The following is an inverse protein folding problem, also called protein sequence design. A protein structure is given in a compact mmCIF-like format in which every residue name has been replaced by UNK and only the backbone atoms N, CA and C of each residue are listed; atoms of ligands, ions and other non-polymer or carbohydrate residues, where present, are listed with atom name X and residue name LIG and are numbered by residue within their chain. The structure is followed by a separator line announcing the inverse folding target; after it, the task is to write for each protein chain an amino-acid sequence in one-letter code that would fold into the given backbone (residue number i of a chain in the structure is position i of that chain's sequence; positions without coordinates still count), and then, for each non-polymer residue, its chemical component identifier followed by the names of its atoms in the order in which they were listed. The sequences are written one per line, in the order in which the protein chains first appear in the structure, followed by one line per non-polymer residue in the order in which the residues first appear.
data_IF_578192206248
#
_entry.id   IF_578192206248
#
_cell.length_a   1.000
_cell.length_b   1.000
_cell.length_c   1.000
_cell.angle_alpha   90.00
_cell.angle_beta   90.00
_cell.angle_gamma   90.00
#
_symmetry.space_group_name_H-M   'P 1'
#
loop_
_entity.id
_entity.type
_entity.pdbx_description
1 polymer ?
#
# COMPACT_ATOMS: atom_id res chain seq x y z
N UNK A 1 -8.80 -38.61 -5.79
CA UNK A 1 -7.75 -37.56 -5.27
C UNK A 1 -8.48 -36.31 -5.62
N UNK A 2 -9.04 -35.58 -4.23
CA UNK A 2 -9.71 -34.54 -4.63
C UNK A 2 -8.62 -33.16 -4.97
N UNK A 3 -7.65 -33.03 -4.29
CA UNK A 3 -6.89 -31.79 -4.92
C UNK A 3 -5.63 -32.33 -4.97
N UNK A 4 -4.51 -32.11 -5.82
CA UNK A 4 -3.04 -31.85 -6.07
C UNK A 4 -2.61 -31.01 -6.27
N UNK A 5 -1.31 -30.92 -5.69
CA UNK A 5 -0.37 -29.77 -5.49
C UNK A 5 0.88 -30.24 -6.47
N UNK A 6 0.98 -29.22 -7.25
CA UNK A 6 2.05 -29.36 -8.41
C UNK A 6 2.67 -28.12 -8.82
N UNK A 7 4.06 -28.42 -9.51
CA UNK A 7 4.43 -26.88 -9.61
C UNK A 7 3.97 -27.12 -11.48
N UNK A 8 4.25 -26.27 -11.94
CA UNK A 8 3.67 -25.65 -13.33
C UNK A 8 4.05 -26.92 -14.40
N UNK A 9 5.01 -27.32 -14.66
CA UNK A 9 5.56 -28.50 -15.77
C UNK A 9 4.25 -29.36 -15.31
N UNK A 10 4.49 -30.25 -14.27
CA UNK A 10 3.29 -31.01 -13.56
C UNK A 10 2.16 -30.94 -14.06
N UNK A 11 0.89 -29.41 -13.43
CA UNK A 11 0.14 -29.21 -14.03
C UNK A 11 -0.13 -29.00 -15.52
N UNK A 12 0.61 -28.15 -15.94
CA UNK A 12 0.18 -28.20 -17.54
C UNK A 12 0.14 -30.01 -18.17
N UNK A 13 0.91 -31.03 -17.72
CA UNK A 13 0.27 -32.47 -17.98
C UNK A 13 -1.19 -32.62 -17.62
N UNK A 14 -1.53 -32.39 -17.13
CA UNK A 14 -2.63 -32.95 -16.41
C UNK A 14 -3.87 -32.02 -17.45
N UNK A 15 -4.98 -33.19 -18.46
CA UNK A 15 -6.03 -32.76 -19.03
C UNK A 15 -7.20 -33.39 -18.25
N UNK A 16 -7.90 -32.42 -17.42
CA UNK A 16 -9.16 -33.12 -16.67
C UNK A 16 -9.95 -32.14 -16.79
N UNK A 17 -11.11 -32.51 -17.44
CA UNK A 17 -12.00 -31.33 -17.90
C UNK A 17 -13.35 -30.80 -17.00
N UNK A 18 -12.95 -31.35 -16.09
CA UNK A 18 -13.86 -31.35 -14.52
C UNK A 18 -13.54 -30.86 -13.37
N UNK A 19 -11.99 -29.53 -13.71
CA UNK A 19 -11.33 -29.20 -12.48
C UNK A 19 -12.24 -27.88 -12.44
N UNK A 20 -12.46 -27.76 -10.98
CA UNK A 20 -13.43 -26.75 -10.20
C UNK A 20 -12.76 -24.99 -9.54
N UNK A 21 -11.36 -26.36 -9.33
CA UNK A 21 -10.58 -24.89 -8.67
C UNK A 21 -8.80 -25.00 -8.99
N UNK A 22 -8.40 -23.58 -9.75
CA UNK A 22 -6.99 -23.85 -9.83
C UNK A 22 -6.82 -22.82 -8.53
N UNK A 23 -5.51 -23.00 -7.68
CA UNK A 23 -5.14 -22.33 -6.55
C UNK A 23 -3.75 -21.88 -6.95
N UNK A 24 -3.11 -21.06 -7.37
CA UNK A 24 -1.90 -20.11 -7.29
C UNK A 24 -2.00 -19.75 -6.06
N UNK A 25 -0.41 -20.95 -5.55
CA UNK A 25 0.07 -20.06 -4.21
C UNK A 25 0.97 -18.89 -4.38
N UNK A 26 1.48 -18.82 -5.41
CA UNK A 26 2.51 -17.58 -5.86
C UNK A 26 1.46 -17.30 -7.31
N UNK A 27 1.88 -15.95 -7.91
CA UNK A 27 2.24 -15.85 -9.07
C UNK A 27 3.19 -16.51 -10.06
N UNK A 28 2.34 -16.61 -11.21
CA UNK A 28 3.33 -17.35 -12.48
C UNK A 28 4.33 -16.45 -12.91
N UNK A 29 5.01 -17.50 -14.04
CA UNK A 29 6.49 -16.24 -13.87
C UNK A 29 5.84 -15.31 -15.17
N UNK A 30 4.92 -15.83 -15.68
CA UNK A 30 4.35 -14.80 -16.73
C UNK A 30 2.80 -14.64 -17.14
N UNK A 31 2.24 -13.55 -17.69
CA UNK A 31 1.06 -13.22 -17.44
C UNK A 31 0.16 -14.95 -18.32
N UNK A 32 1.05 -14.59 -19.34
CA UNK A 32 0.62 -16.11 -20.49
C UNK A 32 0.56 -17.24 -19.94
N UNK A 33 1.84 -17.57 -18.87
CA UNK A 33 1.65 -18.97 -18.27
C UNK A 33 0.34 -19.02 -17.57
N UNK A 34 0.34 -17.96 -16.60
CA UNK A 34 -1.16 -17.72 -15.67
C UNK A 34 -2.27 -17.81 -16.25
N UNK A 35 -2.63 -17.30 -17.96
CA UNK A 35 -3.70 -17.67 -18.40
C UNK A 35 -3.82 -19.55 -18.92
N UNK A 36 -2.79 -19.90 -19.61
CA UNK A 36 -2.67 -21.05 -19.58
C UNK A 36 -2.66 -22.22 -18.82
N UNK A 37 -2.25 -21.81 -17.38
CA UNK A 37 -2.18 -23.09 -16.33
C UNK A 37 -4.24 -22.68 -15.90
N UNK A 38 -4.38 -21.38 -15.53
CA UNK A 38 -6.08 -21.19 -15.25
C UNK A 38 -7.24 -21.77 -16.49
N UNK A 39 -6.56 -21.69 -17.45
CA UNK A 39 -7.29 -22.26 -18.64
C UNK A 39 -7.14 -23.46 -19.12
N UNK A 40 -7.12 -24.48 -17.57
CA UNK A 40 -7.44 -25.87 -17.40
C UNK A 40 -8.64 -26.23 -16.67
N UNK A 41 -9.11 -25.43 -15.53
CA UNK A 41 -10.00 -24.97 -15.21
C UNK A 41 -11.38 -24.98 -15.98
N UNK A 42 -12.71 -26.08 -15.87
CA UNK A 42 -13.62 -25.68 -16.75
C UNK A 42 -14.11 -26.33 -17.95
N UNK A 43 -12.94 -27.31 -18.73
CA UNK A 43 -13.11 -27.49 -19.86
C UNK A 43 -14.37 -28.14 -20.18
N UNK A 44 -15.21 -28.83 -19.36
CA UNK A 44 -16.33 -29.44 -19.58
C UNK A 44 -17.25 -28.30 -19.59
N UNK A 45 -17.15 -26.79 -19.70
CA UNK A 45 -17.74 -25.73 -19.58
C UNK A 45 -18.63 -25.15 -18.58
N UNK A 46 -18.43 -25.61 -17.28
CA UNK A 46 -18.82 -25.70 -15.91
C UNK A 46 -18.28 -24.55 -15.21
N UNK A 47 -18.93 -23.85 -14.18
CA UNK A 47 -18.18 -22.40 -13.70
C UNK A 47 -16.95 -22.76 -13.10
N UNK A 48 -16.56 -22.89 -12.96
CA UNK A 48 -14.99 -22.98 -11.87
C UNK A 48 -14.33 -21.62 -11.47
N UNK A 49 -13.22 -22.06 -10.58
CA UNK A 49 -12.80 -20.78 -9.59
C UNK A 49 -11.02 -20.09 -10.21
N UNK A 50 -10.92 -19.40 -9.96
CA UNK A 50 -9.27 -19.32 -10.10
C UNK A 50 -8.99 -18.53 -9.12
N UNK A 51 -7.95 -19.14 -8.37
CA UNK A 51 -7.62 -18.22 -7.32
C UNK A 51 -5.83 -17.68 -6.80
N UNK A 52 -5.64 -16.66 -7.12
CA UNK A 52 -4.16 -16.13 -7.26
C UNK A 52 -4.15 -15.61 -5.76
N UNK A 53 -2.98 -16.13 -5.04
CA UNK A 53 -2.32 -15.54 -3.58
C UNK A 53 -1.32 -14.62 -4.07
N UNK A 54 -0.99 -13.24 -3.51
CA UNK A 54 -0.23 -12.41 -4.24
C UNK A 54 0.63 -11.55 -2.84
N UNK A 55 1.64 -11.39 -3.08
CA UNK A 55 2.44 -11.11 -2.00
C UNK A 55 3.46 -10.63 -2.55
N UNK A 56 4.06 -9.31 -2.00
CA UNK A 56 4.98 -8.44 -2.91
C UNK A 56 6.50 -9.23 -1.95
N UNK A 57 6.38 -9.97 -1.14
CA UNK A 57 7.77 -10.93 -0.61
C UNK A 57 8.00 -12.14 -1.95
N UNK A 58 7.27 -12.31 -2.78
CA UNK A 58 7.02 -13.73 -3.58
C UNK A 58 8.09 -12.52 -4.63
N UNK A 59 7.70 -11.32 -5.10
CA UNK A 59 8.84 -11.04 -5.96
C UNK A 59 9.91 -10.96 -5.80
N UNK A 60 10.77 -11.15 -4.81
CA UNK A 60 12.28 -11.06 -4.40
C UNK A 60 12.74 -12.77 -4.85
N UNK A 61 12.03 -13.62 -4.98
CA UNK A 61 12.26 -14.91 -5.35
C UNK A 61 12.55 -15.00 -7.30
N UNK A 62 11.33 -14.21 -7.52
CA UNK A 62 11.47 -14.69 -9.31
C UNK A 62 13.09 -13.48 -9.51
N UNK A 63 13.18 -12.46 -9.02
CA UNK A 63 13.59 -11.18 -9.40
C UNK A 63 15.37 -11.87 -9.12
N UNK A 64 15.30 -12.52 -8.39
CA UNK A 64 17.02 -13.75 -7.90
C UNK A 64 16.97 -14.57 -9.44
N UNK A 65 15.65 -15.43 -9.45
CA UNK A 65 16.28 -16.72 -10.37
C UNK A 65 16.22 -15.47 -11.88
N UNK A 66 15.75 -14.54 -12.12
CA UNK A 66 16.21 -13.88 -13.40
C UNK A 66 17.03 -13.21 -13.44
N UNK A 67 17.64 -12.78 -12.29
CA UNK A 67 19.27 -12.22 -12.61
C UNK A 67 20.21 -13.14 -12.78
N UNK A 68 19.81 -14.63 -12.55
CA UNK A 68 20.65 -15.37 -12.92
C UNK A 68 21.03 -16.02 -14.29
N UNK A 69 19.71 -15.38 -15.42
CA UNK A 69 19.94 -15.58 -16.46
C UNK A 69 21.23 -14.54 -17.22
N UNK A 70 21.88 -15.53 -17.73
CA UNK A 70 23.25 -14.80 -18.70
C UNK A 70 22.73 -14.13 -19.81
N UNK A 71 22.08 -14.59 -20.99
CA UNK A 71 21.50 -13.47 -21.72
C UNK A 71 20.99 -12.19 -21.13
N UNK A 72 21.41 -10.96 -21.22
CA UNK A 72 20.78 -9.96 -21.17
C UNK A 72 19.58 -9.85 -21.85
N UNK A 73 19.28 -9.78 -23.06
CA UNK A 73 18.08 -10.09 -23.81
C UNK A 73 16.49 -10.50 -23.17
N UNK A 74 16.87 -12.08 -22.95
CA UNK A 74 15.89 -13.03 -22.25
C UNK A 74 15.78 -12.43 -20.17
N UNK A 75 16.68 -11.78 -19.85
CA UNK A 75 16.78 -11.19 -18.68
C UNK A 75 15.82 -10.35 -18.66
N UNK A 76 16.46 -8.84 -19.81
CA UNK A 76 15.06 -8.34 -19.62
C UNK A 76 13.88 -8.32 -20.19
N UNK A 77 13.44 -9.71 -21.10
CA UNK A 77 12.45 -9.87 -21.46
C UNK A 77 11.66 -10.50 -20.33
N UNK A 78 12.80 -11.39 -19.00
CA UNK A 78 12.09 -12.18 -17.79
C UNK A 78 11.21 -11.07 -17.08
N UNK A 79 12.18 -9.63 -17.02
CA UNK A 79 11.69 -8.76 -16.16
C UNK A 79 10.40 -7.88 -16.10
N UNK A 80 10.59 -7.80 -17.68
CA UNK A 80 8.82 -6.96 -18.30
C UNK A 80 7.66 -8.55 -18.19
N UNK A 81 8.30 -9.52 -18.28
CA UNK A 81 7.06 -9.72 -17.82
C UNK A 81 6.70 -10.10 -16.37
N UNK A 82 7.72 -10.37 -15.69
CA UNK A 82 7.42 -9.98 -14.30
C UNK A 82 6.69 -8.96 -14.01
N UNK A 83 6.74 -7.83 -14.57
CA UNK A 83 6.28 -6.56 -13.93
C UNK A 83 4.53 -6.41 -14.46
N UNK A 84 4.64 -6.95 -15.75
CA UNK A 84 3.02 -7.41 -16.47
C UNK A 84 2.03 -8.36 -15.45
N UNK A 85 2.77 -9.52 -14.89
CA UNK A 85 1.44 -9.94 -13.91
C UNK A 85 1.57 -9.21 -12.79
N UNK A 86 2.62 -8.95 -11.94
CA UNK A 86 2.56 -8.15 -10.90
C UNK A 86 1.43 -6.72 -11.20
N UNK A 87 1.16 -5.88 -12.22
CA UNK A 87 0.44 -5.30 -12.72
C UNK A 87 -1.09 -5.62 -12.10
N UNK A 88 -1.01 -6.93 -13.65
CA UNK A 88 -2.31 -7.60 -13.09
C UNK A 88 -3.06 -7.61 -11.91
N UNK A 89 -2.11 -8.52 -11.01
CA UNK A 89 -1.98 -8.29 -9.04
C UNK A 89 -2.30 -7.21 -8.97
N UNK A 90 -2.33 -6.03 -9.07
CA UNK A 90 -2.56 -4.69 -8.27
C UNK A 90 -3.46 -3.84 -9.12
N UNK A 91 -3.77 -4.55 -9.85
CA UNK A 91 -4.84 -3.86 -10.94
C UNK A 91 -6.53 -3.93 -9.95
N UNK A 92 -6.98 -2.56 -10.71
CA UNK A 92 -8.15 -2.36 -10.02
C UNK A 92 -9.05 -2.10 -10.43
N UNK A 93 -9.04 -2.79 -12.11
CA UNK A 93 -10.21 -2.93 -12.85
C UNK A 93 -10.43 -4.25 -13.69
N UNK A 94 -11.76 -4.58 -13.56
CA UNK A 94 -11.70 -5.90 -14.68
C UNK A 94 -10.61 -6.54 -15.19
N UNK A 95 -10.33 -8.06 -14.13
CA UNK A 95 -9.34 -8.68 -14.70
C UNK A 95 -9.33 -9.35 -15.60
N UNK A 96 -10.93 -9.67 -16.24
CA UNK A 96 -10.96 -10.18 -18.08
C UNK A 96 -10.12 -8.97 -18.79
N UNK A 97 -10.48 -8.02 -18.62
CA UNK A 97 -10.44 -6.95 -19.37
C UNK A 97 -9.04 -6.68 -19.64
N UNK A 98 -8.10 -6.90 -18.50
CA UNK A 98 -6.82 -6.61 -18.29
C UNK A 98 -6.39 -8.16 -19.17
N UNK A 99 -6.69 -8.92 -18.83
CA UNK A 99 -5.83 -10.36 -19.51
C UNK A 99 -6.26 -9.75 -21.36
N UNK A 100 -7.49 -9.09 -21.82
CA UNK A 100 -8.00 -9.80 -23.15
C UNK A 100 -6.64 -8.69 -23.99
N UNK A 101 -6.79 -7.53 -23.10
CA UNK A 101 -6.05 -6.53 -23.51
C UNK A 101 -4.96 -6.66 -24.11
N UNK A 102 -4.23 -7.61 -22.89
CA UNK A 102 -2.96 -7.59 -22.85
C UNK A 102 -2.63 -8.64 -24.12
N UNK A 103 -3.61 -9.52 -24.66
CA UNK A 103 -3.55 -10.44 -25.73
C UNK A 103 -3.90 -9.68 -27.27
N UNK A 104 -4.29 -8.19 -27.18
CA UNK A 104 -4.70 -7.25 -28.03
C UNK A 104 -6.17 -7.67 -28.53
N UNK A 105 -6.92 -8.14 -27.57
CA UNK A 105 -8.83 -7.90 -27.70
C UNK A 105 -9.08 -6.94 -26.79
N UNK A 106 -10.03 -6.24 -27.42
CA UNK A 106 -10.82 -5.48 -26.86
C UNK A 106 -11.94 -6.25 -26.43
N UNK A 107 -12.25 -6.54 -24.90
CA UNK A 107 -13.89 -6.37 -24.57
C UNK A 107 -14.39 -5.03 -24.33
N UNK A 108 -15.47 -5.39 -24.40
CA UNK A 108 -16.31 -4.30 -25.13
C UNK A 108 -17.38 -3.61 -23.38
N UNK A 109 -17.76 -4.84 -22.65
CA UNK A 109 -18.31 -4.71 -21.55
C UNK A 109 -17.63 -4.26 -20.27
N UNK A 110 -17.70 -3.80 -19.55
CA UNK A 110 -16.83 -2.69 -18.29
C UNK A 110 -17.12 -3.70 -16.96
N UNK A 111 -17.90 -4.55 -17.22
CA UNK A 111 -18.16 -5.97 -15.93
C UNK A 111 -18.00 -7.48 -16.54
N UNK A 112 -17.35 -7.60 -16.32
CA UNK A 112 -16.98 -9.23 -16.96
C UNK A 112 -18.06 -10.55 -15.77
N UNK A 113 -18.80 -9.88 -14.97
CA UNK A 113 -19.75 -10.59 -13.64
C UNK A 113 -19.23 -12.24 -13.30
N UNK A 114 -17.89 -12.58 -13.35
CA UNK A 114 -16.87 -13.28 -13.05
C UNK A 114 -15.75 -12.94 -12.15
N UNK A 115 -14.82 -11.93 -12.21
CA UNK A 115 -13.55 -11.63 -11.44
C UNK A 115 -14.16 -10.69 -9.72
N UNK A 116 -13.12 -11.07 -9.17
CA UNK A 116 -13.27 -10.60 -7.93
C UNK A 116 -13.34 -9.38 -7.87
N UNK A 117 -13.09 -8.80 -8.64
CA UNK A 117 -12.86 -6.44 -8.86
C UNK A 117 -14.75 -6.42 -9.57
N UNK A 118 -15.02 -7.16 -10.27
CA UNK A 118 -16.25 -6.80 -11.23
C UNK A 118 -17.57 -7.37 -10.15
N UNK A 119 -17.03 -8.33 -9.17
CA UNK A 119 -17.92 -9.21 -8.44
C UNK A 119 -18.20 -8.58 -6.97
N UNK A 120 -17.10 -7.42 -6.53
CA UNK A 120 -16.67 -6.67 -5.54
C UNK A 120 -16.21 -7.72 -4.30
N UNK A 121 -15.67 -8.79 -4.82
CA UNK A 121 -15.50 -9.74 -3.84
C UNK A 121 -14.28 -9.13 -2.44
N UNK A 122 -15.04 -9.07 -1.30
CA UNK A 122 -13.77 -8.74 -0.03
C UNK A 122 -12.98 -10.00 0.82
N UNK A 123 -11.88 -10.02 1.34
CA UNK A 123 -11.63 -10.32 2.02
C UNK A 123 -11.95 -10.66 3.38
N UNK A 124 -12.60 -11.35 4.00
CA UNK A 124 -13.54 -11.50 4.98
C UNK A 124 -12.58 -12.08 6.52
N UNK A 125 -11.81 -11.82 7.29
CA UNK A 125 -11.39 -12.64 8.44
C UNK A 125 -12.22 -13.50 9.14
N UNK A 126 -12.37 -14.48 9.22
CA UNK A 126 -13.10 -15.91 10.20
C UNK A 126 -12.59 -15.43 11.02
N UNK A 127 -13.54 -15.95 12.20
CA UNK A 127 -13.37 -15.81 14.01
C UNK A 127 -12.36 -17.08 14.13
N UNK A 128 -11.54 -17.12 15.15
CA UNK A 128 -10.91 -18.12 15.47
C UNK A 128 -10.05 -18.81 13.82
N UNK A 129 -9.04 -19.86 14.35
CA UNK A 129 -8.21 -20.77 13.24
C UNK A 129 -8.64 -21.24 11.99
N UNK A 130 -9.66 -20.78 11.48
CA UNK A 130 -10.82 -21.04 9.93
C UNK A 130 -10.48 -19.70 8.95
N UNK A 131 -9.34 -19.95 8.38
CA UNK A 131 -9.00 -19.15 6.93
C UNK A 131 -9.59 -17.90 6.48
N UNK A 132 -9.13 -17.80 5.51
CA UNK A 132 -9.69 -16.30 4.73
C UNK A 132 -10.44 -17.04 3.92
N UNK A 133 -11.79 -15.83 3.69
CA UNK A 133 -12.92 -16.09 3.53
C UNK A 133 -13.00 -15.10 2.38
N UNK A 134 -13.59 -14.92 0.79
CA UNK A 134 -14.02 -14.45 -0.01
C UNK A 134 -15.44 -14.68 -0.21
N UNK A 135 -16.16 -13.26 -0.04
CA UNK A 135 -17.51 -13.24 0.02
C UNK A 135 -17.78 -11.86 -0.85
N UNK A 136 -18.78 -12.47 -2.30
CA UNK A 136 -19.21 -11.61 -2.87
C UNK A 136 -20.01 -10.48 -1.88
N UNK A 137 -19.47 -9.10 -2.09
CA UNK A 137 -19.65 -8.36 -0.90
C UNK A 137 -21.26 -7.44 -2.59
N UNK A 138 -22.01 -7.98 -2.16
CA UNK A 138 -23.25 -7.18 -2.56
C UNK A 138 -23.22 -5.66 -2.41
N UNK A 139 -22.15 -5.16 -3.43
CA UNK A 139 -22.34 -3.69 -4.05
C UNK A 139 -23.74 -3.20 -4.29
N UNK A 140 -24.45 -3.19 -3.70
CA UNK A 140 -25.74 -2.08 -3.61
C UNK A 140 -25.57 -0.49 -3.18
N UNK A 141 -24.30 -0.16 -3.81
CA UNK A 141 -23.65 0.76 -3.97
C UNK A 141 -24.57 1.37 -5.57
N UNK A 142 -25.71 1.25 -5.72
CA UNK A 142 -25.77 2.10 -6.38
C UNK A 142 -25.46 4.00 -6.81
N UNK A 143 -24.44 4.06 -7.48
CA UNK A 143 -24.12 5.22 -7.78
C UNK A 143 -25.10 6.17 -8.61
N UNK A 144 -24.96 7.33 -8.63
CA UNK A 144 -25.13 8.23 -9.79
C UNK A 144 -24.53 8.38 -10.52
N UNK A 145 -24.81 8.45 -12.10
CA UNK A 145 -23.82 8.28 -12.96
C UNK A 145 -23.56 9.90 -13.33
N UNK A 146 -24.57 10.46 -13.05
CA UNK A 146 -24.44 11.79 -14.26
C UNK A 146 -23.49 12.90 -13.07
N UNK A 147 -23.89 12.63 -11.72
CA UNK A 147 -23.00 13.22 -10.48
C UNK A 147 -21.20 12.60 -11.12
N UNK A 148 -21.09 11.11 -10.81
CA UNK A 148 -20.27 10.75 -11.39
C UNK A 148 -19.66 11.81 -12.80
N UNK A 149 -19.67 11.97 -13.69
CA UNK A 149 -19.40 12.59 -15.03
C UNK A 149 -19.04 14.21 -14.56
N UNK A 150 -19.71 14.78 -13.81
CA UNK A 150 -19.88 15.65 -13.46
C UNK A 150 -18.60 16.30 -12.32
N UNK A 151 -18.54 15.06 -11.33
CA UNK A 151 -17.10 15.00 -10.61
C UNK A 151 -15.64 14.88 -10.97
N UNK A 152 -16.15 14.18 -12.64
CA UNK A 152 -15.16 13.60 -13.10
C UNK A 152 -14.20 14.88 -14.20
N UNK A 153 -15.29 15.71 -14.64
CA UNK A 153 -15.16 17.18 -15.58
C UNK A 153 -14.67 18.11 -14.39
N UNK A 154 -15.11 17.99 -13.11
CA UNK A 154 -14.83 19.36 -12.06
C UNK A 154 -12.90 18.80 -11.61
N UNK A 155 -12.96 17.43 -11.55
CA UNK A 155 -11.48 16.85 -11.20
C UNK A 155 -10.73 17.58 -12.67
N UNK A 156 -10.98 17.04 -13.93
CA UNK A 156 -10.21 17.63 -14.82
C UNK A 156 -10.10 19.10 -15.06
N UNK A 157 -10.86 20.06 -14.81
CA UNK A 157 -10.69 21.62 -14.52
C UNK A 157 -9.51 21.64 -13.76
N UNK A 158 -9.76 21.03 -12.46
CA UNK A 158 -8.63 21.52 -11.52
C UNK A 158 -7.23 20.63 -11.51
N UNK A 159 -7.25 19.68 -12.04
CA UNK A 159 -6.02 18.87 -12.63
C UNK A 159 -5.40 19.75 -14.04
N UNK A 160 -6.05 20.66 -14.44
CA UNK A 160 -5.71 21.13 -15.57
C UNK A 160 -5.19 22.81 -14.64
N UNK A 161 -5.71 23.29 -14.05
CA UNK A 161 -5.41 24.53 -13.68
C UNK A 161 -3.72 24.63 -12.81
N UNK A 162 -4.41 23.29 -11.90
CA UNK A 162 -2.97 22.62 -10.85
C UNK A 162 -1.73 22.57 -12.10
N UNK A 163 -2.06 22.21 -13.14
CA UNK A 163 -1.19 21.64 -13.68
C UNK A 163 -0.44 20.39 -13.17
N UNK A 164 -1.76 18.68 -13.12
CA UNK A 164 -1.32 18.03 -12.25
C UNK A 164 -1.99 16.55 -13.30
N UNK A 165 -1.50 15.51 -12.76
CA UNK A 165 -2.73 14.73 -13.50
C UNK A 165 -3.89 14.34 -12.61
N UNK A 166 -5.10 13.91 -13.20
CA UNK A 166 -6.01 13.91 -12.65
C UNK A 166 -6.20 13.03 -11.29
N UNK A 167 -6.08 11.94 -11.34
CA UNK A 167 -6.02 10.74 -10.21
C UNK A 167 -5.26 11.19 -9.10
N UNK A 168 -4.46 12.20 -9.14
CA UNK A 168 -3.67 12.85 -8.56
C UNK A 168 -4.96 13.97 -7.41
N UNK A 169 -5.30 14.34 -7.94
CA UNK A 169 -7.06 15.45 -7.10
C UNK A 169 -7.73 14.37 -6.42
N UNK A 170 -8.28 12.95 -7.12
CA UNK A 170 -9.27 12.04 -6.18
C UNK A 170 -9.13 10.84 -7.58
N UNK A 171 -9.27 9.51 -6.88
CA UNK A 171 -9.19 8.44 -7.95
C UNK A 171 -10.54 7.95 -8.18
N UNK A 172 -10.94 7.45 -8.86
CA UNK A 172 -11.93 6.87 -9.67
C UNK A 172 -12.96 5.67 -8.67
N UNK A 173 -12.75 5.23 -7.75
CA UNK A 173 -13.05 4.98 -6.21
C UNK A 173 -13.33 5.85 -5.75
N UNK A 174 -13.36 6.80 -5.18
CA UNK A 174 -13.73 7.89 -4.06
C UNK A 174 -14.96 8.85 -5.04
N UNK A 175 -14.24 9.31 -6.31
CA UNK A 175 -15.90 9.52 -7.20
C UNK A 175 -16.66 8.87 -7.17
N UNK A 176 -17.01 7.58 -7.39
CA UNK A 176 -17.96 6.79 -7.21
C UNK A 176 -18.75 6.83 -5.48
N UNK A 177 -17.88 6.76 -4.83
CA UNK A 177 -18.15 6.75 -3.39
C UNK A 177 -19.01 8.22 -3.17
N UNK A 178 -18.53 9.26 -3.74
CA UNK A 178 -18.78 10.75 -3.46
C UNK A 178 -20.23 10.95 -4.25
N UNK A 179 -20.23 10.15 -5.27
CA UNK A 179 -21.77 10.13 -6.50
C UNK A 179 -22.81 9.15 -5.90
N UNK A 180 -22.48 7.82 -4.32
CA UNK A 180 -23.19 7.50 -4.55
C UNK A 180 -23.80 7.65 -2.87
N UNK A 181 -23.23 8.33 -2.19
CA UNK A 181 -23.36 8.89 -0.61
C UNK A 181 -23.66 10.59 -0.71
N UNK A 182 -23.49 11.35 -1.80
CA UNK A 182 -23.82 12.58 -1.88
C UNK A 182 -23.32 13.00 -0.39
N UNK A 183 -21.53 13.21 -0.19
CA UNK A 183 -21.75 13.67 1.33
C UNK A 183 -22.20 15.32 1.52
N UNK A 184 -22.20 15.90 2.59
CA UNK A 184 -23.04 17.56 2.95
C UNK A 184 -21.74 17.94 3.32
N UNK A 185 -20.92 17.68 4.21
CA UNK A 185 -20.48 18.64 4.74
C UNK A 185 -18.84 17.85 5.40
N UNK A 186 -17.71 18.62 5.64
CA UNK A 186 -16.46 18.15 5.85
C UNK A 186 -16.02 16.66 6.56
N UNK A 187 -16.81 16.33 7.37
CA UNK A 187 -16.53 14.99 8.18
C UNK A 187 -17.33 14.04 7.27
N UNK A 188 -18.09 14.16 6.34
CA UNK A 188 -19.05 13.28 5.29
C UNK A 188 -17.89 12.79 4.42
N UNK A 189 -17.47 14.04 4.09
CA UNK A 189 -16.66 14.23 3.45
C UNK A 189 -14.99 13.16 3.29
N UNK A 190 -14.55 13.43 3.99
CA UNK A 190 -13.26 12.63 4.94
C UNK A 190 -13.42 11.63 5.35
N UNK A 191 -14.86 10.60 5.15
CA UNK A 191 -15.21 9.51 5.28
C UNK A 191 -15.33 8.35 3.99
N UNK A 192 -15.07 9.36 2.86
CA UNK A 192 -14.98 8.91 1.30
C UNK A 192 -13.17 8.34 1.27
N UNK A 193 -13.17 6.73 0.75
CA UNK A 193 -12.19 6.25 0.31
C UNK A 193 -10.99 7.20 -0.45
N UNK A 194 -9.86 7.41 0.00
CA UNK A 194 -8.60 8.54 -0.37
C UNK A 194 -8.80 9.69 -0.12
N UNK A 195 -9.71 10.15 0.26
CA UNK A 195 -10.01 11.65 1.26
C UNK A 195 -9.00 11.58 2.47
N UNK A 196 -7.87 12.20 2.49
CA UNK A 196 -7.65 12.84 3.73
C UNK A 196 -7.67 14.09 3.76
N UNK A 197 -6.93 14.68 5.38
CA UNK A 197 -7.59 15.69 5.80
C UNK A 197 -6.70 16.83 5.03
N UNK A 198 -5.67 16.67 4.19
CA UNK A 198 -5.02 17.20 3.18
C UNK A 198 -5.88 17.70 2.06
N UNK A 199 -6.46 16.62 1.41
CA UNK A 199 -7.56 16.94 0.47
C UNK A 199 -8.78 17.51 0.30
N UNK A 200 -9.29 17.44 1.62
CA UNK A 200 -10.44 18.09 2.13
C UNK A 200 -10.75 19.67 2.35
N UNK A 201 -9.08 19.97 2.97
CA UNK A 201 -8.71 21.59 2.58
C UNK A 201 -8.61 21.67 1.57
N UNK A 202 -7.84 21.06 0.41
CA UNK A 202 -7.19 21.77 -0.84
C UNK A 202 -8.18 21.60 -1.52
N UNK A 203 -9.53 20.53 -1.68
CA UNK A 203 -10.31 20.44 -2.78
C UNK A 203 -11.92 20.03 -2.30
N UNK A 204 -11.92 19.67 -0.54
CA UNK A 204 -13.16 19.28 -0.34
C UNK A 204 -14.30 20.92 -0.84
N UNK A 205 -14.08 22.01 -0.39
CA UNK A 205 -14.92 23.03 -0.68
C UNK A 205 -15.63 22.85 -1.62
N UNK A 206 -14.80 22.59 -3.23
CA UNK A 206 -15.15 22.61 -4.55
C UNK A 206 -16.05 21.43 -4.90
N UNK A 207 -15.70 20.23 -4.22
CA UNK A 207 -16.28 18.86 -4.71
C UNK A 207 -17.70 18.99 -3.95
N UNK A 208 -17.73 19.79 -2.67
CA UNK A 208 -18.71 19.52 -1.93
C UNK A 208 -19.70 20.57 -2.12
N UNK A 209 -19.62 21.54 -3.16
CA UNK A 209 -20.37 22.41 -3.82
C UNK A 209 -21.05 21.83 -5.15
N UNK A 210 -20.58 21.14 -5.54
CA UNK A 210 -20.90 20.73 -6.96
C UNK A 210 -21.93 19.37 -6.20
N UNK A 211 -21.66 18.78 -5.52
CA UNK A 211 -22.64 17.82 -4.85
C UNK A 211 -23.50 18.55 -4.50
N UNK A 212 -23.57 18.90 -3.34
CA UNK A 212 -24.66 19.90 -2.91
C UNK A 212 -25.67 20.57 -4.03
N UNK A 213 -25.06 21.77 -5.07
CA UNK A 213 -25.72 22.16 -5.87
C UNK A 213 -26.22 20.64 -6.67
N UNK A 214 -25.52 19.75 -7.09
CA UNK A 214 -26.62 18.68 -8.18
C UNK A 214 -27.47 18.26 -7.23
N UNK A 215 -27.16 17.80 -5.77
CA UNK A 215 -28.73 17.15 -4.90
C UNK A 215 -29.35 18.28 -4.53
N UNK A 216 -29.51 19.65 -4.51
CA UNK A 216 -30.55 21.07 -4.76
C UNK A 216 -31.58 21.00 -5.92
N UNK A 217 -30.56 20.25 -7.20
CA UNK A 217 -31.03 20.79 -8.50
C UNK A 217 -31.98 19.77 -9.09
N UNK A 218 -31.67 18.35 -8.43
CA UNK A 218 -32.50 16.98 -9.41
C UNK A 218 -33.51 16.65 -7.54
N UNK A 219 -33.41 17.38 -6.66
CA UNK A 219 -34.14 16.73 -6.10
C UNK A 219 -33.59 15.90 -4.97
N UNK A 220 -32.74 15.17 -4.48
CA UNK A 220 -32.01 14.20 -3.97
C UNK A 220 -31.80 14.09 -2.77
N UNK A 221 -32.69 13.46 -2.03
CA UNK A 221 -33.10 12.96 -0.82
C UNK A 221 -31.13 12.41 -0.83
N UNK A 222 -30.24 13.32 -0.16
CA UNK A 222 -29.09 12.79 0.03
C UNK A 222 -29.24 11.97 1.51
N UNK A 223 -28.82 11.01 1.64
CA UNK A 223 -28.80 9.84 3.21
C UNK A 223 -27.93 10.23 3.42
N UNK A 224 -26.97 10.84 2.88
CA UNK A 224 -25.17 11.32 3.55
C UNK A 224 -24.39 9.97 3.98
N UNK A 225 -23.12 9.80 3.68
CA UNK A 225 -22.39 8.58 4.00
C UNK A 225 -23.05 8.46 5.43
N UNK A 226 -23.65 7.14 5.68
CA UNK A 226 -24.04 6.60 7.54
C UNK A 226 -23.04 6.94 8.17
N UNK A 227 -22.85 7.38 9.36
CA UNK A 227 -22.43 7.36 10.13
C UNK A 227 -21.94 6.17 10.27
N UNK A 228 -20.80 5.39 10.16
CA UNK A 228 -20.26 4.37 10.62
C UNK A 228 -20.40 4.87 12.25
N UNK A 229 -21.39 4.53 13.00
CA UNK A 229 -21.03 3.94 14.44
C UNK A 229 -19.90 3.53 13.90
N UNK A 230 -19.08 4.16 15.08
CA UNK A 230 -17.89 3.82 15.54
C UNK A 230 -17.76 2.46 16.04
N UNK A 231 -17.88 0.84 15.20
CA UNK A 231 -17.53 -0.10 15.97
C UNK A 231 -16.80 0.32 16.73
N UNK A 232 -17.04 0.33 18.28
CA UNK A 232 -16.85 0.98 18.94
C UNK A 232 -15.23 0.60 18.72
N UNK A 233 -14.08 1.16 18.16
CA UNK A 233 -12.91 1.00 18.21
C UNK A 233 -12.57 0.10 19.75
N UNK A 234 -11.92 -1.37 19.58
CA UNK A 234 -12.03 -1.76 20.04
C UNK A 234 -10.77 -0.90 21.11
N UNK A 235 -10.43 0.02 21.25
CA UNK A 235 -9.73 0.71 22.43
C UNK A 235 -10.91 0.41 23.38
N UNK A 236 -10.18 -0.52 24.62
CA UNK A 236 -10.22 -0.53 25.67
C UNK A 236 -11.51 -2.15 25.86
N UNK A 237 -11.13 -3.17 25.57
CA UNK A 237 -10.64 -4.24 26.21
C UNK A 237 -8.85 -3.96 25.87
N UNK A 238 -7.89 -3.89 26.69
CA UNK A 238 -6.81 -4.49 26.50
C UNK A 238 -7.08 -6.04 26.10
N UNK A 239 -6.80 -6.46 25.53
CA UNK A 239 -7.37 -8.26 25.51
C UNK A 239 -6.49 -8.64 26.64
N UNK A 240 -7.30 -9.61 27.58
CA UNK A 240 -6.53 -10.27 28.56
C UNK A 240 -5.05 -10.79 28.75
N UNK A 241 -4.23 -10.67 27.42
CA UNK A 241 -2.90 -10.78 27.38
C UNK A 241 -2.51 -9.26 27.40
N UNK A 242 -2.85 -8.85 27.02
CA UNK A 242 -1.75 -6.95 27.20
C UNK A 242 -2.12 -6.59 28.04
N UNK A 243 -3.26 -6.69 29.16
CA UNK A 243 -3.07 -6.36 30.63
C UNK A 243 -2.92 -7.48 31.43
N UNK A 244 -3.09 -8.93 31.18
CA UNK A 244 -1.79 -9.39 31.96
C UNK A 244 -0.23 -9.11 31.99
N UNK A 245 0.11 -8.68 30.61
CA UNK A 245 1.47 -8.17 30.25
C UNK A 245 1.70 -7.24 30.90
N UNK A 246 0.91 -6.10 30.77
CA UNK A 246 0.84 -5.06 31.80
C UNK A 246 1.31 -5.09 33.40
N UNK A 247 0.12 -5.95 33.81
CA UNK A 247 0.35 -6.05 35.41
C UNK A 247 2.02 -6.85 35.55
N UNK A 248 2.69 -7.95 34.76
CA UNK A 248 3.66 -8.33 35.21
C UNK A 248 4.73 -7.25 34.93
N UNK A 249 4.76 -6.19 33.99
CA UNK A 249 5.92 -5.32 33.73
C UNK A 249 5.62 -4.26 35.03
N UNK A 250 4.28 -4.13 35.81
CA UNK A 250 4.19 -3.76 36.95
C UNK A 250 4.82 -3.82 38.21
N UNK A 251 4.82 -5.48 38.25
CA UNK A 251 5.55 -6.46 38.95
C UNK A 251 7.36 -6.32 38.49
N UNK A 252 7.61 -5.63 37.50
CA UNK A 252 9.39 -5.50 37.44
C UNK A 252 9.58 -7.31 37.28
N UNK A 253 8.71 -7.97 36.13
CA UNK A 253 9.01 -9.43 35.52
C UNK A 253 10.08 -9.41 34.20
N UNK A 254 10.61 -10.17 34.41
CA UNK A 254 11.21 -9.82 32.82
C UNK A 254 11.08 -10.11 31.40
N UNK A 255 11.31 -9.60 30.49
CA UNK A 255 10.69 -10.53 29.16
C UNK A 255 10.31 -12.08 28.64
N UNK A 256 11.82 -12.45 29.68
CA UNK A 256 11.59 -14.09 29.10
C UNK A 256 10.77 -14.69 30.00
N UNK A 257 10.41 -14.70 31.35
CA UNK A 257 9.42 -15.07 32.30
C UNK A 257 8.27 -15.03 31.96
N UNK A 258 8.04 -13.25 31.60
CA UNK A 258 6.84 -12.96 30.53
C UNK A 258 6.00 -13.87 29.48
N UNK A 259 7.62 -14.35 28.72
CA UNK A 259 7.33 -14.76 27.65
C UNK A 259 6.74 -16.45 27.97
N UNK A 260 7.71 -16.84 28.89
CA UNK A 260 7.34 -17.87 29.60
C UNK A 260 5.88 -18.23 30.13
N UNK A 261 5.60 -17.77 30.85
CA UNK A 261 4.40 -17.54 31.35
C UNK A 261 2.95 -17.80 30.62
N UNK A 262 3.43 -16.93 29.43
CA UNK A 262 2.48 -16.56 28.63
C UNK A 262 2.25 -18.00 27.68
N UNK A 263 3.13 -18.00 27.43
CA UNK A 263 3.06 -19.22 26.08
C UNK A 263 3.94 -18.57 25.03
N UNK A 264 4.53 -17.28 24.45
CA UNK A 264 4.81 -16.16 23.84
C UNK A 264 6.18 -16.26 23.67
N UNK A 265 6.40 -16.03 22.10
CA UNK A 265 7.79 -15.67 21.90
C UNK A 265 8.41 -14.40 22.37
N UNK A 266 9.41 -14.24 23.40
CA UNK A 266 9.83 -12.44 24.01
C UNK A 266 9.77 -11.60 22.79
N UNK A 267 9.73 -11.33 21.31
CA UNK A 267 9.36 -10.57 20.81
C UNK A 267 7.68 -9.89 20.34
N UNK A 268 6.70 -10.57 21.19
CA UNK A 268 5.11 -10.61 20.81
C UNK A 268 5.03 -10.35 22.30
N UNK A 269 6.06 -10.12 23.37
CA UNK A 269 5.85 -9.48 24.53
C UNK A 269 6.42 -7.61 24.42
N UNK A 270 7.52 -7.77 24.03
CA UNK A 270 8.14 -6.56 23.13
C UNK A 270 7.04 -5.79 22.12
N UNK A 271 6.29 -6.18 21.56
CA UNK A 271 5.16 -5.87 21.00
C UNK A 271 4.00 -5.17 21.68
N UNK A 272 3.51 -6.40 22.85
CA UNK A 272 2.78 -5.30 24.04
C UNK A 272 2.95 -4.81 24.61
N UNK A 273 4.46 -4.65 24.66
CA UNK A 273 5.02 -3.15 25.40
C UNK A 273 4.44 -1.96 24.86
N UNK A 274 5.09 -1.92 23.54
CA UNK A 274 5.07 -0.84 22.03
C UNK A 274 3.87 -0.47 22.27
N UNK A 275 2.72 -1.58 21.90
CA UNK A 275 1.26 -1.19 22.10
C UNK A 275 0.78 -0.39 23.52
N UNK A 276 1.43 -0.80 24.52
CA UNK A 276 0.72 -0.36 25.80
C UNK A 276 1.57 1.40 25.83
N UNK A 277 2.22 1.73 25.48
CA UNK A 277 2.51 2.78 25.61
C UNK A 277 2.50 4.02 24.21
N UNK A 278 2.17 3.32 22.94
CA UNK A 278 1.07 3.55 21.85
C UNK A 278 -0.23 4.40 22.49
N UNK A 279 -0.68 3.07 23.69
CA UNK A 279 -2.07 3.52 24.11
C UNK A 279 -1.95 4.34 25.07
N UNK A 280 -1.05 5.27 25.41
CA UNK A 280 -0.91 6.01 26.08
C UNK A 280 -0.57 5.59 28.10
N UNK A 281 -0.68 4.19 28.08
CA UNK A 281 -0.56 3.20 29.14
C UNK A 281 0.80 3.80 30.41
N UNK A 282 0.42 4.04 31.50
CA UNK A 282 2.11 4.41 32.12
C UNK A 282 2.89 3.21 32.89
N UNK A 283 3.34 2.83 32.06
CA UNK A 283 4.01 1.41 32.41
C UNK A 283 5.89 1.94 32.61
N UNK A 284 6.47 1.53 33.86
CA UNK A 284 7.66 1.71 33.96
C UNK A 284 8.36 0.67 32.68
N UNK A 285 9.27 0.62 32.03
CA UNK A 285 10.31 -0.17 30.97
C UNK A 285 11.99 0.31 31.33
N UNK A 286 12.19 0.93 32.43
CA UNK A 286 13.66 1.34 32.35
C UNK A 286 14.55 -0.16 33.09
N UNK A 287 13.61 -1.12 33.64
CA UNK A 287 14.27 -2.27 34.20
C UNK A 287 14.22 -3.22 33.00
N UNK A 288 13.81 -2.84 31.86
CA UNK A 288 13.90 -4.39 30.63
C UNK A 288 14.77 -3.11 29.67
N UNK A 289 15.69 -2.52 29.88
CA UNK A 289 16.72 -1.99 28.99
C UNK A 289 18.04 -2.17 29.03
N UNK A 290 18.67 -2.31 28.79
CA UNK A 290 20.16 -3.15 28.34
C UNK A 290 21.06 -2.62 29.16
N UNK A 291 21.93 -2.73 29.24
CA UNK A 291 22.99 -2.09 30.39
C UNK A 291 23.41 -1.31 29.79
N UNK A 292 23.91 -0.24 30.64
CA UNK A 292 23.90 1.47 30.64
C UNK A 292 24.72 1.93 29.36
N UNK A 293 25.84 0.82 29.45
CA UNK A 293 26.88 0.75 27.94
C UNK A 293 26.39 0.36 26.39
N UNK A 294 25.75 -0.54 26.69
CA UNK A 294 24.99 -0.89 25.67
C UNK A 294 23.46 0.18 25.29
N UNK A 295 22.85 0.36 26.37
CA UNK A 295 22.16 1.79 25.73
C UNK A 295 22.51 2.96 25.25
N UNK A 296 23.94 3.46 25.99
CA UNK A 296 24.57 4.49 25.40
C UNK A 296 24.82 4.54 24.03
N UNK A 297 25.68 3.02 23.25
CA UNK A 297 25.89 3.29 21.94
C UNK A 297 25.08 2.72 21.14
N UNK A 298 23.86 2.46 21.60
CA UNK A 298 22.57 2.32 20.94
C UNK A 298 21.96 3.75 20.45
N UNK A 299 21.83 4.87 21.74
CA UNK A 299 21.17 5.71 21.16
C UNK A 299 22.38 6.79 20.51
N UNK A 300 23.61 6.80 20.99
CA UNK A 300 24.24 7.64 20.13
C UNK A 300 24.10 7.36 18.56
N UNK A 301 23.65 5.95 18.10
CA UNK A 301 23.42 5.52 16.81
C UNK A 301 22.02 6.01 15.93
N UNK A 302 20.91 5.88 17.49
CA UNK A 302 20.08 7.04 17.21
C UNK A 302 19.96 8.32 16.29
N UNK A 303 20.71 8.71 17.18
CA UNK A 303 21.13 10.57 17.46
C UNK A 303 21.80 10.57 16.28
N UNK A 304 22.26 9.60 15.54
CA UNK A 304 23.49 9.64 13.82
C UNK A 304 22.61 9.38 12.89
N UNK A 305 21.90 8.12 13.25
CA UNK A 305 20.84 7.95 12.02
C UNK A 305 19.31 8.37 11.83
N UNK A 306 18.54 8.98 13.16
CA UNK A 306 17.49 9.20 13.18
C UNK A 306 16.73 7.97 13.73
N UNK A 307 15.86 8.03 14.19
CA UNK A 307 14.43 7.77 15.41
C UNK A 307 13.86 6.30 14.38
N UNK A 308 13.56 6.53 13.41
CA UNK A 308 12.47 5.86 12.12
C UNK A 308 12.93 4.29 11.92
N UNK A 309 14.30 4.15 11.12
CA UNK A 309 14.31 2.59 10.80
C UNK A 309 15.32 2.01 11.86
N UNK A 310 15.14 1.04 12.18
CA UNK A 310 15.98 0.15 13.19
C UNK A 310 17.13 -0.39 11.96
N UNK A 311 16.85 -0.86 10.70
CA UNK A 311 17.30 -1.53 10.07
C UNK A 311 18.77 -0.58 9.99
N UNK A 312 19.22 0.60 9.54
CA UNK A 312 20.88 1.04 9.51
C UNK A 312 21.57 1.26 10.81
N UNK A 313 21.10 1.13 11.57
CA UNK A 313 21.25 0.80 13.14
C UNK A 313 21.75 -0.62 13.59
N UNK A 314 21.27 -1.63 12.77
CA UNK A 314 21.86 -2.66 12.86
C UNK A 314 22.44 -3.06 11.86
N UNK A 315 22.59 -2.40 11.25
CA UNK A 315 23.60 -3.06 10.31
C UNK A 315 25.04 -2.46 10.47
N UNK A 316 25.02 -0.73 11.38
CA UNK A 316 26.37 -0.21 11.46
C UNK A 316 26.54 -1.20 12.75
N UNK A 317 26.17 -1.40 13.98
CA UNK A 317 27.03 -3.04 14.49
C UNK A 317 27.17 -3.98 13.88
N UNK A 318 26.73 -4.25 12.71
CA UNK A 318 27.23 -5.39 11.79
C UNK A 318 26.46 -6.79 13.03
N UNK A 319 25.19 -6.53 13.67
CA UNK A 319 24.42 -7.68 14.32
C UNK A 319 24.95 -7.49 16.00
N UNK A 320 26.28 -7.24 16.44
CA UNK A 320 26.45 -6.73 17.60
C UNK A 320 24.69 -6.80 18.75
N UNK A 321 23.71 -5.83 18.18
CA UNK A 321 22.76 -5.90 19.11
C UNK A 321 21.75 -6.54 18.05
N UNK A 322 20.69 -6.77 18.76
CA UNK A 322 19.27 -7.99 18.42
C UNK A 322 18.52 -6.67 18.10
N UNK A 323 17.22 -6.91 17.03
CA UNK A 323 16.42 -6.01 17.01
C UNK A 323 15.57 -5.75 17.93
N UNK A 324 15.39 -6.40 18.50
CA UNK A 324 14.96 -6.11 19.87
C UNK A 324 15.38 -5.35 21.03
N UNK A 325 16.31 -5.54 20.80
CA UNK A 325 17.49 -4.57 21.98
C UNK A 325 17.18 -3.39 21.43
N UNK A 326 17.31 -2.82 20.11
CA UNK A 326 17.38 -2.22 19.16
C UNK A 326 15.89 -1.19 19.23
N UNK A 327 15.10 -1.98 19.51
CA UNK A 327 13.21 -1.52 19.73
C UNK A 327 13.43 -0.86 20.85
N UNK A 328 13.77 -1.77 22.04
CA UNK A 328 13.62 -1.55 23.49
C UNK A 328 14.08 0.15 23.72
N UNK A 329 15.35 0.39 22.93
CA UNK A 329 16.35 1.37 23.24
C UNK A 329 15.12 2.57 22.61
N UNK A 330 14.92 2.57 21.52
CA UNK A 330 14.13 3.22 20.71
C UNK A 330 13.17 4.07 21.93
N UNK A 331 12.41 2.72 22.45
CA UNK A 331 10.82 3.24 23.07
C UNK A 331 11.21 3.77 24.41
N UNK A 332 12.59 3.65 24.95
CA UNK A 332 13.13 4.37 25.85
C UNK A 332 13.03 6.02 26.02
N UNK A 333 13.53 6.05 24.43
CA UNK A 333 14.33 7.42 24.17
C UNK A 333 13.22 8.35 24.23
N UNK A 334 11.61 7.54 23.33
CA UNK A 334 10.85 8.17 22.91
C UNK A 334 10.32 8.69 24.49
N UNK A 335 10.03 8.02 25.48
CA UNK A 335 9.41 8.60 26.65
C UNK A 335 10.36 8.94 27.59
N UNK A 336 11.49 9.37 26.97
CA UNK A 336 12.33 10.81 28.12
C UNK A 336 12.27 11.66 26.36
N UNK A 337 11.85 11.74 25.63
CA UNK A 337 11.63 12.78 24.48
C UNK A 337 10.20 13.68 24.83
N UNK A 338 9.35 12.83 25.23
CA UNK A 338 7.49 13.15 25.69
C UNK A 338 7.50 13.83 26.60
N UNK A 339 8.66 13.55 27.71
CA UNK A 339 8.67 14.51 29.18
C UNK A 339 8.96 16.01 28.68
N UNK A 340 10.16 16.33 27.32
CA UNK A 340 10.69 17.29 26.97
C UNK A 340 9.38 18.00 26.09
N UNK A 341 9.32 17.22 25.19
CA UNK A 341 8.10 17.63 24.11
C UNK A 341 6.70 18.44 24.32
N UNK A 342 6.40 18.53 26.13
CA UNK A 342 5.30 18.98 26.62
C UNK A 342 5.31 20.26 26.80
N UNK A 343 6.70 21.26 26.70
CA UNK A 343 6.18 22.31 26.69
C UNK A 343 7.09 23.28 25.49
N UNK A 344 7.17 22.55 24.09
CA UNK A 344 7.07 22.79 22.80
C UNK A 344 5.99 22.71 21.63
N UNK A 345 4.75 22.15 22.72
CA UNK A 345 3.96 22.05 21.25
C UNK A 345 2.86 22.81 21.42
N UNK A 346 3.09 23.89 21.96
CA UNK A 346 2.22 25.65 21.49
C UNK A 346 2.62 25.95 20.09
N UNK A 347 3.69 25.84 19.53
CA UNK A 347 4.36 26.37 18.53
C UNK A 347 4.99 26.01 16.63
N UNK A 348 4.10 24.85 16.50
CA UNK A 348 4.05 24.16 14.78
C UNK A 348 2.81 23.63 14.38
N UNK A 349 1.76 24.48 14.00
CA UNK A 349 1.08 23.55 12.35
C UNK A 349 1.46 24.51 11.52
N UNK A 350 1.59 23.43 10.24
CA UNK A 350 1.38 23.99 8.67
C UNK A 350 2.94 23.21 8.29
N UNK A 351 3.04 22.53 7.13
CA UNK A 351 3.43 22.44 6.54
C UNK A 351 2.23 22.18 5.01
N UNK A 352 1.89 23.00 4.18
CA UNK A 352 1.14 23.09 3.02
C UNK A 352 1.38 21.87 2.17
N UNK A 353 0.87 21.09 1.54
CA UNK A 353 0.92 19.83 0.33
C UNK A 353 1.49 20.53 -1.11
N UNK A 354 0.18 21.56 -1.10
CA UNK A 354 0.61 22.65 -1.81
C UNK A 354 1.53 23.55 -2.09
N UNK A 355 1.83 24.00 -1.45
CA UNK A 355 2.95 24.81 -0.75
C UNK A 355 3.88 23.62 -1.16
N UNK A 356 4.43 22.91 -0.82
CA UNK A 356 5.60 21.48 -0.93
C UNK A 356 5.65 21.35 -2.32
N UNK A 357 4.36 20.96 -3.23
CA UNK A 357 4.19 20.90 -4.87
C UNK A 357 4.69 22.13 -5.45
N UNK A 358 4.24 23.25 -4.83
CA UNK A 358 4.98 24.53 -5.60
C UNK A 358 6.32 24.74 -4.99
N UNK A 359 6.86 24.44 -4.47
CA UNK A 359 8.32 24.47 -3.97
C UNK A 359 9.25 23.26 -5.00
N UNK A 360 8.61 22.27 -4.70
CA UNK A 360 9.05 21.17 -6.37
C UNK A 360 8.84 21.52 -7.33
N UNK A 361 8.16 22.50 -7.88
CA UNK A 361 8.06 23.34 -9.03
C UNK A 361 8.89 24.45 -9.63
N UNK A 362 9.23 25.23 -7.74
CA UNK A 362 10.26 25.80 -8.13
C UNK A 362 11.64 25.50 -8.50
N UNK A 363 12.23 24.54 -7.91
CA UNK A 363 13.33 23.81 -7.60
C UNK A 363 13.48 22.91 -8.76
N UNK A 364 11.94 22.43 -9.37
CA UNK A 364 12.36 21.45 -10.91
C UNK A 364 11.29 21.55 -11.71
N UNK A 365 11.24 23.17 -12.04
CA UNK A 365 10.49 23.39 -13.66
C UNK A 365 9.61 22.32 -14.05
N UNK A 366 10.23 20.91 -14.38
CA UNK A 366 9.61 20.47 -15.38
C UNK A 366 9.03 19.30 -14.41
N UNK A 367 8.98 18.77 -13.25
CA UNK A 367 8.36 18.43 -12.23
C UNK A 367 6.96 17.73 -12.82
N UNK A 368 6.62 16.66 -12.86
CA UNK A 368 5.63 16.13 -13.40
C UNK A 368 5.18 15.99 -14.74
N UNK A 369 5.70 16.60 -15.80
CA UNK A 369 5.94 17.26 -17.04
C UNK A 369 6.22 15.62 -17.65
N UNK A 370 5.03 15.82 -18.95
CA UNK A 370 5.59 14.30 -19.91
C UNK A 370 6.83 14.85 -20.61
N UNK A 371 7.50 13.63 -20.35
CA UNK A 371 8.44 13.17 -21.26
C UNK A 371 8.62 13.25 -23.04
N UNK A 372 9.71 13.86 -23.53
CA UNK A 372 9.63 13.96 -24.92
C UNK A 372 10.40 13.03 -25.88
N UNK A 373 10.73 12.79 -27.08
CA UNK A 373 11.59 12.10 -27.07
C UNK A 373 13.37 12.56 -27.00
N UNK A 374 13.30 13.61 -27.09
CA UNK A 374 14.86 14.15 -27.33
C UNK A 374 15.40 14.27 -26.14
N UNK A 375 14.23 14.68 -24.80
CA UNK A 375 14.76 15.01 -23.60
C UNK A 375 14.91 12.99 -23.17
N UNK A 376 14.43 12.37 -24.17
CA UNK A 376 14.74 10.63 -23.31
C UNK A 376 16.37 10.24 -24.44
N UNK A 377 16.52 10.99 -25.40
CA UNK A 377 17.59 10.68 -26.30
C UNK A 377 19.20 11.57 -25.53
N UNK A 378 18.36 13.00 -24.90
CA UNK A 378 19.70 13.35 -24.14
C UNK A 378 19.95 12.90 -22.95
N UNK A 379 18.75 12.43 -22.58
CA UNK A 379 19.04 11.53 -20.91
C UNK A 379 19.87 10.21 -20.89
N UNK A 380 19.40 9.32 -21.94
CA UNK A 380 20.34 8.51 -22.65
C UNK A 380 22.01 8.68 -22.71
N UNK A 381 22.30 10.00 -23.60
CA UNK A 381 23.54 10.03 -24.21
C UNK A 381 24.50 10.66 -22.56
N UNK A 382 23.90 11.44 -21.92
CA UNK A 382 24.14 12.14 -21.01
C UNK A 382 24.53 11.01 -19.51
N UNK A 383 23.55 10.23 -19.20
CA UNK A 383 24.20 8.79 -18.68
C UNK A 383 24.78 7.93 -19.21
N UNK A 384 24.90 7.41 -19.88
CA UNK A 384 26.30 6.94 -20.71
C UNK A 384 27.47 7.74 -20.73
N UNK A 385 28.00 8.81 -20.55
CA UNK A 385 28.88 9.53 -19.95
C UNK A 385 28.96 9.67 -18.53
N UNK A 386 28.43 8.96 -17.42
CA UNK A 386 28.49 8.73 -16.23
C UNK A 386 28.44 10.01 -15.59
N UNK A 387 27.37 10.63 -16.14
CA UNK A 387 26.90 11.91 -15.49
C UNK A 387 26.05 11.87 -14.70
N UNK A 388 26.10 12.39 -13.07
CA UNK A 388 25.66 11.62 -11.46
C UNK A 388 24.17 12.18 -11.78
N UNK A 389 23.39 11.45 -11.56
CA UNK A 389 21.95 11.94 -10.84
C UNK A 389 21.75 13.04 -10.79
N UNK A 390 22.53 13.14 -9.90
CA UNK A 390 22.56 14.78 -9.18
C UNK A 390 22.73 16.09 -10.73
N UNK A 391 23.64 15.76 -11.32
CA UNK A 391 23.63 16.66 -12.24
C UNK A 391 22.81 16.58 -13.19
N UNK A 392 22.22 15.55 -13.58
CA UNK A 392 21.06 15.00 -14.38
C UNK A 392 19.64 15.99 -14.06
N UNK A 393 19.72 16.08 -13.04
CA UNK A 393 18.40 16.57 -12.28
C UNK A 393 18.31 18.37 -12.77
N UNK A 394 19.54 18.86 -12.78
CA UNK A 394 19.81 20.22 -12.68
C UNK A 394 19.44 20.43 -14.52
N UNK A 395 19.74 19.71 -15.22
CA UNK A 395 19.99 19.27 -16.71
C UNK A 395 18.52 19.06 -16.97
N UNK A 396 17.69 17.90 -16.12
CA UNK A 396 16.53 18.27 -16.86
C UNK A 396 15.12 18.81 -15.76
N UNK A 397 16.25 19.79 -14.90
CA UNK A 397 15.48 20.53 -13.97
C UNK A 397 13.90 19.52 -13.53
N UNK A 398 13.97 18.42 -13.17
CA UNK A 398 13.22 17.21 -12.49
C UNK A 398 13.81 16.50 -11.57
N UNK A 399 13.13 15.89 -10.66
CA UNK A 399 13.32 15.35 -9.34
C UNK A 399 13.97 14.13 -9.42
N UNK A 400 15.00 13.95 -8.66
CA UNK A 400 15.65 12.54 -8.84
C UNK A 400 15.20 11.20 -8.81
N UNK A 401 14.11 11.13 -8.38
CA UNK A 401 12.92 9.91 -8.37
C UNK A 401 12.58 10.16 -9.57
N UNK A 402 12.40 10.86 -10.85
CA UNK A 402 11.43 11.02 -11.97
C UNK A 402 12.92 10.84 -12.87
N UNK A 403 13.73 11.21 -12.82
CA UNK A 403 15.27 10.85 -13.44
C UNK A 403 15.40 9.28 -12.86
N UNK A 404 15.53 8.45 -11.94
CA UNK A 404 15.89 7.40 -12.21
C UNK A 404 14.82 6.67 -12.57
N UNK A 405 13.19 6.94 -12.16
CA UNK A 405 11.99 6.25 -12.83
C UNK A 405 12.29 6.37 -14.08
N UNK A 406 12.88 7.28 -15.20
CA UNK A 406 12.73 7.07 -16.36
C UNK A 406 13.95 6.33 -16.91
N UNK A 407 15.29 6.96 -16.04
CA UNK A 407 16.86 5.51 -16.68
C UNK A 407 15.94 3.97 -16.52
N UNK A 408 15.18 4.05 -15.48
CA UNK A 408 14.89 2.34 -15.17
C UNK A 408 13.91 2.02 -16.16
N UNK A 409 12.99 3.04 -17.42
CA UNK A 409 12.19 2.54 -18.22
C UNK A 409 12.97 1.99 -19.56
N UNK A 410 14.69 3.07 -19.27
CA UNK A 410 15.23 3.05 -20.80
C UNK A 410 15.97 1.43 -20.01
N UNK A 411 16.51 1.09 -18.98
CA UNK A 411 16.86 0.08 -18.62
C UNK A 411 18.22 0.51 -18.56
N UNK A 412 18.75 1.66 -18.33
CA UNK A 412 20.07 1.87 -17.92
C UNK A 412 20.84 1.99 -16.67
N UNK A 413 20.03 2.25 -15.85
CA UNK A 413 20.12 2.27 -14.38
C UNK A 413 18.96 1.41 -13.48
#
# INVERSE_FOLDING_TARGET
VDIIVATIAFGMGIDKPDVRLIIHHTFSKTLEGYYQEIGRAGRDGFSSDCVLFYSWGDKRKHEFFIKQIMDEFAQKKSMDQLRKIMDYCEYTSCRRKYILRYFGENFQEDNCKGCDICLNLQEIKGEGDKKLFFEKVKENISYDKSLFEELRVLRKQIANEKNFPAFVIFGDVSLREMASYFPKNNEEFLRIKGVGEQKLNDYGELFLEAINNYVKENDIDAMGIPRKEKKKSKTRFLSKNYQKTKEMILKKISIEEIAGIHGFKERRIIYHIEKLLEGGENIDINYLIPSKERFESIKSAFEEFGTKLLAPIYNYFNGEFSYDEIRLVRMAIKLKNEDVEKDDKENNSKIDYHQRLEEIKEEFPNAYESWDEDEDNKLKRLFSKNVPIQALTKIFKRQPSAIRSRLRKFGVL
#
